data_IF_075774286010
#
_entry.id   IF_075774286010
#
_cell.length_a   1.000
_cell.length_b   1.000
_cell.length_c   1.000
_cell.angle_alpha   90.00
_cell.angle_beta   90.00
_cell.angle_gamma   90.00
#
_symmetry.space_group_name_H-M   'P 1'
#
loop_
_entity.id
_entity.type
_entity.pdbx_description
1 polymer ?
#
# COMPACT_ATOMS: atom_id res chain seq x y z
N UNK A 1 -27.73 -26.59 17.47
CA UNK A 1 -26.73 -26.06 16.86
C UNK A 1 -26.10 -24.84 18.06
N UNK A 2 -24.66 -25.37 17.94
CA UNK A 2 -23.96 -24.65 19.45
C UNK A 2 -23.82 -23.58 19.65
N UNK A 3 -23.48 -22.62 20.43
CA UNK A 3 -23.09 -21.14 20.41
C UNK A 3 -21.81 -20.94 18.99
N UNK A 4 -20.88 -22.01 19.14
CA UNK A 4 -19.61 -21.65 18.09
C UNK A 4 -20.25 -21.56 16.28
N UNK A 5 -21.39 -22.66 16.40
CA UNK A 5 -21.44 -22.76 15.05
C UNK A 5 -22.42 -21.63 14.66
N UNK A 6 -23.22 -21.12 15.31
CA UNK A 6 -24.11 -19.94 14.99
C UNK A 6 -22.83 -19.01 15.37
N UNK A 7 -22.18 -18.34 15.77
CA UNK A 7 -21.23 -17.50 15.03
C UNK A 7 -20.27 -17.40 14.05
N UNK A 8 -19.92 -18.83 13.62
CA UNK A 8 -19.33 -19.56 12.58
C UNK A 8 -20.61 -18.90 11.40
N UNK A 9 -21.63 -19.36 11.49
CA UNK A 9 -22.48 -19.12 10.42
C UNK A 9 -22.88 -17.52 10.04
N UNK A 10 -22.79 -16.60 11.01
CA UNK A 10 -23.17 -15.47 11.27
C UNK A 10 -21.84 -14.92 10.15
N UNK A 11 -20.21 -14.92 10.73
CA UNK A 11 -19.59 -14.39 10.29
C UNK A 11 -19.26 -15.25 8.49
N UNK A 12 -19.43 -16.24 8.07
CA UNK A 12 -19.78 -16.25 6.84
C UNK A 12 -20.71 -15.61 6.18
N UNK A 13 -21.59 -15.91 6.35
CA UNK A 13 -22.74 -15.14 6.15
C UNK A 13 -22.46 -13.40 5.74
N UNK A 14 -22.04 -12.62 6.76
CA UNK A 14 -20.85 -11.42 6.48
C UNK A 14 -19.96 -11.25 5.84
N UNK A 15 -19.10 -12.42 5.41
CA UNK A 15 -18.14 -12.59 4.37
C UNK A 15 -18.32 -12.38 3.52
N UNK A 16 -19.86 -13.30 3.28
CA UNK A 16 -20.07 -13.32 1.77
C UNK A 16 -20.62 -12.32 1.59
N UNK A 17 -21.50 -11.09 2.29
CA UNK A 17 -21.84 -10.07 2.12
C UNK A 17 -20.79 -9.11 1.58
N UNK A 18 -19.64 -8.93 2.42
CA UNK A 18 -18.18 -8.33 1.87
C UNK A 18 -17.98 -8.49 0.78
N UNK A 19 -17.66 -9.94 0.04
CA UNK A 19 -17.43 -10.44 -0.85
C UNK A 19 -18.46 -9.64 -2.19
N UNK A 20 -19.54 -10.31 -1.74
CA UNK A 20 -20.71 -9.01 -3.19
C UNK A 20 -20.73 -7.71 -3.01
N UNK A 21 -20.49 -7.26 -1.72
CA UNK A 21 -20.23 -6.01 -1.74
C UNK A 21 -19.18 -5.33 -2.23
N UNK A 22 -17.85 -5.86 -2.79
CA UNK A 22 -16.52 -6.17 -3.32
C UNK A 22 -16.56 -6.06 -4.66
N UNK A 23 -17.34 -7.10 -4.92
CA UNK A 23 -17.55 -7.65 -6.39
C UNK A 23 -18.58 -6.43 -7.44
N UNK A 24 -19.91 -5.73 -6.54
CA UNK A 24 -20.51 -4.83 -6.98
C UNK A 24 -19.75 -3.45 -7.24
N UNK A 25 -18.94 -3.06 -6.16
CA UNK A 25 -17.85 -1.75 -6.58
C UNK A 25 -17.07 -2.11 -7.38
N UNK A 26 -16.52 -3.36 -7.89
CA UNK A 26 -15.59 -3.28 -9.14
C UNK A 26 -16.37 -3.25 -10.33
N UNK A 27 -17.95 -3.54 -10.20
CA UNK A 27 -18.77 -3.45 -11.78
C UNK A 27 -18.66 -2.52 -11.66
N UNK A 28 -19.45 -1.83 -10.51
CA UNK A 28 -19.55 0.03 -10.97
C UNK A 28 -18.30 0.32 -11.48
N UNK A 29 -17.30 0.29 -10.82
CA UNK A 29 -15.58 1.23 -11.02
C UNK A 29 -15.48 0.84 -12.43
N UNK A 30 -15.24 -0.31 -13.06
CA UNK A 30 -15.47 -0.74 -14.47
C UNK A 30 -15.87 -0.04 -15.31
N UNK A 31 -17.67 -0.13 -14.88
CA UNK A 31 -18.40 0.72 -15.69
C UNK A 31 -18.14 2.48 -15.65
N UNK A 32 -17.79 2.83 -14.86
CA UNK A 32 -17.20 4.03 -14.59
C UNK A 32 -15.80 4.66 -15.02
N UNK A 33 -14.89 3.67 -15.19
CA UNK A 33 -13.85 3.90 -15.66
C UNK A 33 -13.40 3.77 -17.12
N UNK A 34 -14.36 3.06 -17.67
CA UNK A 34 -14.38 3.43 -19.35
C UNK A 34 -15.15 4.26 -19.88
N UNK A 35 -16.34 4.61 -18.93
CA UNK A 35 -17.28 5.87 -19.34
C UNK A 35 -16.11 7.25 -19.28
N UNK A 36 -15.33 7.48 -18.26
CA UNK A 36 -15.00 8.55 -17.65
C UNK A 36 -13.04 8.64 -18.50
N UNK A 37 -12.66 7.19 -19.17
CA UNK A 37 -11.56 7.48 -19.99
C UNK A 37 -10.88 6.85 -18.84
N UNK A 38 -10.56 6.88 -17.49
CA UNK A 38 -9.83 6.49 -16.49
C UNK A 38 -8.95 5.37 -16.36
N UNK A 39 -9.26 4.37 -17.40
CA UNK A 39 -9.17 2.72 -17.52
C UNK A 39 -8.48 3.04 -19.03
N UNK A 40 -8.46 3.92 -19.71
CA UNK A 40 -8.20 4.10 -21.28
C UNK A 40 -7.22 5.60 -22.09
N UNK A 41 -7.36 5.92 -21.02
CA UNK A 41 -6.66 7.37 -21.06
C UNK A 41 -5.47 7.69 -20.79
N UNK A 42 -4.80 6.92 -19.79
CA UNK A 42 -3.41 7.02 -19.16
C UNK A 42 -2.51 6.94 -20.41
N UNK A 43 -1.29 7.47 -19.93
CA UNK A 43 0.14 7.79 -21.03
C UNK A 43 0.66 6.38 -21.36
N UNK A 44 0.15 5.37 -21.79
CA UNK A 44 0.72 3.95 -22.12
C UNK A 44 -0.26 2.88 -22.33
N UNK A 45 -0.78 2.11 -22.90
CA UNK A 45 -2.05 0.90 -22.71
C UNK A 45 -1.32 -0.09 -22.53
N UNK A 46 -0.03 0.07 -22.22
CA UNK A 46 0.98 -2.00 -21.75
C UNK A 46 0.85 -1.57 -20.38
N UNK A 47 0.90 0.07 -20.06
CA UNK A 47 1.29 0.13 -18.05
C UNK A 47 -0.31 0.19 -17.80
N UNK A 48 -1.08 0.80 -18.59
CA UNK A 48 -2.36 0.22 -17.71
C UNK A 48 -3.11 -0.57 -17.74
N UNK A 49 -2.93 -1.36 -18.81
CA UNK A 49 -3.33 -2.59 -18.69
C UNK A 49 -2.72 -3.51 -17.22
N UNK A 50 -1.35 -3.37 -17.34
CA UNK A 50 -0.62 -4.20 -16.11
C UNK A 50 -1.33 -2.78 -14.82
N UNK A 51 -1.41 -1.72 -14.63
CA UNK A 51 -2.01 -0.84 -13.40
C UNK A 51 -3.47 -1.66 -13.03
N UNK A 52 -4.33 -1.59 -14.21
CA UNK A 52 -5.47 -2.03 -14.17
C UNK A 52 -5.81 -3.39 -13.39
N UNK A 53 -5.17 -4.16 -14.25
CA UNK A 53 -5.06 -6.05 -13.93
C UNK A 53 -4.30 -6.35 -12.58
N UNK A 54 -3.14 -5.16 -12.00
CA UNK A 54 -2.76 -5.53 -11.09
C UNK A 54 -3.52 -4.88 -9.76
N UNK A 55 -4.53 -3.73 -10.32
CA UNK A 55 -5.59 -3.21 -9.22
C UNK A 55 -6.44 -4.51 -8.74
N UNK A 56 -7.29 -5.38 -9.89
CA UNK A 56 -7.97 -5.53 -9.65
C UNK A 56 -7.35 -7.14 -8.98
N UNK A 57 -6.03 -7.97 -9.37
CA UNK A 57 -5.54 -9.35 -9.07
C UNK A 57 -4.85 -8.99 -7.50
N UNK A 58 -4.45 -7.76 -7.38
CA UNK A 58 -3.78 -7.48 -5.58
C UNK A 58 -4.86 -7.26 -4.94
N UNK A 59 -6.20 -6.40 -5.43
CA UNK A 59 -7.38 -6.44 -4.47
C UNK A 59 -7.78 -7.83 -3.99
N UNK A 60 -8.37 -8.06 -5.03
CA UNK A 60 -9.12 -9.70 -5.01
C UNK A 60 -7.78 -10.78 -4.46
N UNK A 61 -6.92 -10.69 -4.32
CA UNK A 61 -5.49 -11.62 -3.60
C UNK A 61 -6.18 -11.17 -2.02
N UNK A 62 -6.29 -9.84 -1.52
CA UNK A 62 -6.47 -9.23 0.10
C UNK A 62 -7.25 -9.72 0.52
N UNK A 63 -8.65 -9.64 -0.60
CA UNK A 63 -9.93 -10.11 -0.34
C UNK A 63 -10.09 -11.47 0.16
N UNK A 64 -9.27 -12.35 -0.90
CA UNK A 64 -9.43 -13.79 -0.93
C UNK A 64 -8.93 -14.44 0.12
N UNK A 65 -7.61 -13.90 1.17
CA UNK A 65 -6.94 -13.87 1.69
C UNK A 65 -7.40 -13.90 2.97
N UNK A 66 -7.86 -12.63 2.88
CA UNK A 66 -8.81 -11.96 4.25
C UNK A 66 -10.39 -12.97 4.14
N UNK A 67 -11.00 -13.26 3.71
CA UNK A 67 -11.69 -14.53 3.47
C UNK A 67 -11.70 -15.66 4.10
N UNK A 68 -10.76 -16.59 3.04
CA UNK A 68 -10.07 -17.80 3.58
C UNK A 68 -9.41 -17.96 5.32
N UNK A 69 -8.99 -16.52 6.03
CA UNK A 69 -8.92 -16.52 7.07
C UNK A 69 -9.94 -16.64 7.98
N UNK A 70 -10.91 -15.59 7.43
CA UNK A 70 -12.19 -15.28 8.15
C UNK A 70 -13.50 -16.94 8.07
N UNK A 71 -13.02 -17.54 7.20
CA UNK A 71 -13.66 -18.67 7.17
C UNK A 71 -13.52 -20.39 7.78
N UNK A 72 -12.27 -20.10 8.25
CA UNK A 72 -11.30 -21.00 9.21
C UNK A 72 -11.17 -20.56 10.38
N UNK A 73 -11.01 -18.97 10.87
CA UNK A 73 -10.77 -18.62 12.04
C UNK A 73 -11.54 -17.34 12.16
N UNK A 74 -12.75 -17.51 12.52
CA UNK A 74 -13.68 -16.25 12.35
C UNK A 74 -13.11 -15.24 13.60
N UNK A 75 -13.01 -15.57 14.61
CA UNK A 75 -12.61 -14.88 15.18
C UNK A 75 -11.23 -14.14 15.23
N UNK A 76 -10.37 -14.64 14.19
CA UNK A 76 -8.88 -13.67 13.82
C UNK A 76 -9.24 -12.64 13.31
N UNK A 77 -9.09 -11.07 14.01
CA UNK A 77 -9.25 -10.12 13.44
C UNK A 77 -8.74 -9.52 12.34
N UNK A 78 -7.88 -10.22 11.58
CA UNK A 78 -7.05 -9.92 10.47
C UNK A 78 -7.54 -10.20 9.42
N UNK A 79 -8.41 -11.25 9.46
CA UNK A 79 -8.97 -11.70 8.28
C UNK A 79 -10.11 -10.41 8.00
N UNK A 80 -10.90 -9.99 9.10
CA UNK A 80 -11.54 -9.44 8.52
C UNK A 80 -11.32 -8.11 8.21
N UNK A 81 -9.65 -7.27 8.44
CA UNK A 81 -9.21 -6.34 8.12
C UNK A 81 -8.36 -6.42 6.73
N UNK A 82 -7.76 -7.20 6.33
CA UNK A 82 -7.82 -7.72 5.05
C UNK A 82 -9.15 -7.65 4.16
N UNK A 83 -9.90 -8.07 4.56
CA UNK A 83 -11.68 -7.61 3.82
C UNK A 83 -11.88 -6.56 3.18
N UNK A 84 -11.66 -5.59 4.74
CA UNK A 84 -12.16 -4.42 4.89
C UNK A 84 -11.08 -3.33 3.71
N UNK A 85 -9.90 -3.58 3.75
CA UNK A 85 -8.87 -2.72 3.25
C UNK A 85 -9.40 -2.63 1.53
N UNK A 86 -9.53 -3.67 0.69
CA UNK A 86 -9.67 -3.90 -0.24
C UNK A 86 -10.84 -3.20 -1.18
N UNK A 87 -11.84 -3.42 0.26
CA UNK A 87 -13.18 -2.63 -0.19
C UNK A 87 -13.12 -1.22 0.29
N UNK A 88 -12.29 -0.63 1.43
CA UNK A 88 -12.13 0.95 0.97
C UNK A 88 -11.20 1.18 -0.05
N UNK A 89 -10.28 0.67 -0.58
CA UNK A 89 -9.53 0.94 -1.91
C UNK A 89 -10.61 1.00 -2.69
N UNK A 90 -10.99 0.33 -3.28
CA UNK A 90 -12.34 0.32 -4.58
C UNK A 90 -13.16 1.34 -4.31
N UNK A 91 -13.73 1.64 -3.31
CA UNK A 91 -14.70 2.52 -2.57
C UNK A 91 -13.77 3.83 -2.73
N UNK A 92 -12.88 4.19 -2.92
CA UNK A 92 -11.82 5.72 -3.24
C UNK A 92 -12.09 5.68 -4.46
N UNK A 93 -11.66 4.47 -5.34
CA UNK A 93 -11.60 4.56 -6.53
C UNK A 93 -13.18 4.95 -7.20
N UNK A 94 -14.55 4.10 -6.64
CA UNK A 94 -15.31 4.42 -7.09
C UNK A 94 -15.84 5.83 -7.43
N UNK A 95 -15.50 6.49 -6.22
CA UNK A 95 -16.01 7.70 -6.32
C UNK A 95 -15.51 8.90 -6.70
N UNK A 96 -14.29 8.23 -6.94
CA UNK A 96 -13.07 9.29 -7.73
C UNK A 96 -13.41 9.07 -9.36
N UNK A 97 -13.84 8.37 -10.02
CA UNK A 97 -14.51 7.64 -11.39
C UNK A 97 -15.41 8.38 -11.26
N UNK A 98 -16.40 8.61 -10.24
CA UNK A 98 -17.81 9.12 -10.40
C UNK A 98 -17.85 10.80 -10.03
N UNK A 99 -16.86 11.31 -9.22
CA UNK A 99 -16.16 12.47 -9.26
C UNK A 99 -15.89 13.07 -10.64
N UNK A 100 -14.93 12.69 -11.45
CA UNK A 100 -14.75 12.27 -12.34
C UNK A 100 -15.62 12.88 -13.49
N UNK A 101 -16.68 12.15 -13.71
CA UNK A 101 -17.80 11.62 -14.64
C UNK A 101 -18.76 12.92 -14.37
N UNK A 102 -19.26 12.90 -13.23
CA UNK A 102 -20.42 14.49 -12.48
C UNK A 102 -19.72 15.68 -12.67
N UNK A 103 -18.32 15.71 -12.36
CA UNK A 103 -18.11 17.18 -12.51
C UNK A 103 -16.86 17.61 -13.99
N UNK A 104 -16.48 16.82 -14.75
CA UNK A 104 -15.70 16.52 -15.49
C UNK A 104 -16.04 16.41 -16.71
N UNK A 105 -16.07 14.68 -17.35
CA UNK A 105 -16.69 14.49 -18.39
C UNK A 105 -18.01 14.97 -19.07
N UNK A 106 -18.90 14.69 -18.04
CA UNK A 106 -20.47 15.25 -18.47
C UNK A 106 -21.13 16.56 -17.34
N UNK A 107 -20.50 17.37 -17.52
CA UNK A 107 -21.01 18.27 -16.14
C UNK A 107 -22.28 18.25 -15.88
N UNK A 108 -22.59 17.99 -14.79
CA UNK A 108 -24.65 18.17 -14.14
C UNK A 108 -25.36 16.91 -13.97
N UNK A 109 -24.23 15.79 -15.23
CA UNK A 109 -24.99 14.72 -15.42
C UNK A 109 -25.13 13.76 -14.12
N UNK A 110 -24.59 13.64 -13.32
CA UNK A 110 -24.80 13.12 -11.77
C UNK A 110 -25.04 14.00 -10.74
N UNK A 111 -25.68 13.85 -9.86
CA UNK A 111 -25.94 14.42 -8.61
C UNK A 111 -24.81 14.21 -7.95
N UNK A 112 -24.22 15.05 -6.38
CA UNK A 112 -23.19 14.59 -5.34
C UNK A 112 -21.84 14.46 -5.90
N UNK A 113 -21.53 15.59 -7.32
CA UNK A 113 -20.26 14.99 -7.85
C UNK A 113 -19.11 15.25 -6.73
N UNK A 114 -19.52 16.47 -6.19
CA UNK A 114 -18.43 17.29 -4.86
C UNK A 114 -18.24 16.83 -4.01
N UNK A 115 -19.53 15.88 -3.70
CA UNK A 115 -19.36 14.72 -2.40
C UNK A 115 -18.75 13.64 -2.94
N UNK A 116 -17.92 13.08 -3.57
CA UNK A 116 -17.87 12.05 -4.17
C UNK A 116 -16.69 12.62 -4.01
N UNK A 117 -16.06 13.98 -4.80
CA UNK A 117 -14.94 14.23 -4.85
C UNK A 117 -14.32 14.80 -3.26
N UNK A 118 -15.15 14.53 -2.24
CA UNK A 118 -15.05 15.06 -1.48
C UNK A 118 -14.50 13.67 -0.45
N UNK A 119 -14.98 12.55 -0.46
CA UNK A 119 -14.93 10.79 -0.10
C UNK A 119 -13.08 10.51 -0.77
N UNK A 120 -13.36 10.72 -1.89
CA UNK A 120 -11.96 10.69 -2.83
C UNK A 120 -10.70 11.01 -1.89
N UNK A 121 -10.50 12.38 -1.64
CA UNK A 121 -9.85 12.60 -1.11
C UNK A 121 -9.09 12.29 0.38
N UNK A 122 -9.99 11.06 1.11
CA UNK A 122 -9.59 10.80 2.23
C UNK A 122 -9.54 9.13 2.48
N UNK A 123 -10.27 8.56 1.54
CA UNK A 123 -10.13 7.18 1.96
C UNK A 123 -9.59 6.39 1.62
N UNK A 124 -8.99 7.01 1.08
CA UNK A 124 -7.40 6.15 0.45
C UNK A 124 -6.27 6.32 1.68
N UNK A 125 -6.25 6.75 2.53
CA UNK A 125 -5.49 7.07 3.88
C UNK A 125 -6.10 5.98 4.60
N UNK A 126 -7.82 6.22 5.22
CA UNK A 126 -8.07 5.08 5.79
C UNK A 126 -8.26 3.83 5.32
N UNK A 127 -7.61 3.14 4.14
CA UNK A 127 -7.65 2.34 3.58
C UNK A 127 -6.06 1.90 4.27
N UNK A 128 -5.33 2.31 4.24
CA UNK A 128 -3.81 2.21 4.22
C UNK A 128 -3.41 2.14 5.38
N UNK A 129 -4.37 2.36 6.53
CA UNK A 129 -4.01 2.98 7.62
C UNK A 129 -4.31 1.61 7.99
N UNK A 130 -5.35 0.72 7.76
CA UNK A 130 -5.15 -0.28 8.16
C UNK A 130 -4.50 -1.74 8.33
N UNK A 131 -3.34 -1.73 7.56
CA UNK A 131 -2.13 -2.09 7.52
C UNK A 131 -1.38 -2.40 9.18
N UNK A 132 -1.52 -1.11 9.62
CA UNK A 132 -0.89 -0.57 11.06
C UNK A 132 -1.30 -1.65 11.73
N UNK A 133 -3.03 -1.59 12.43
CA UNK A 133 -3.14 -2.72 13.66
C UNK A 133 -2.80 -4.38 12.61
N UNK A 134 -2.80 -4.15 11.21
CA UNK A 134 -2.51 -5.75 10.83
C UNK A 134 -1.57 -6.28 11.62
N UNK A 135 -0.34 -5.38 11.56
CA UNK A 135 1.09 -6.15 12.36
C UNK A 135 1.13 -6.02 14.14
N UNK A 136 0.20 -5.28 14.71
CA UNK A 136 -0.05 -4.91 15.80
C UNK A 136 -0.64 -6.48 16.46
N UNK A 137 -1.71 -6.90 15.54
CA UNK A 137 -2.17 -8.07 15.98
C UNK A 137 -1.96 -9.39 15.76
N UNK A 138 -0.91 -9.47 14.54
CA UNK A 138 -0.51 -10.47 14.13
C UNK A 138 0.25 -11.31 15.15
N UNK A 139 -0.02 -12.77 15.25
CA UNK A 139 -0.51 -13.53 14.10
C UNK A 139 -2.37 -14.07 14.27
N UNK A 140 -2.55 -14.25 15.91
CA UNK A 140 -3.81 -14.78 16.00
C UNK A 140 -5.04 -13.48 16.28
N UNK A 141 -4.57 -12.37 15.67
CA UNK A 141 -5.46 -11.21 15.40
C UNK A 141 -5.78 -10.52 17.16
N UNK A 142 -4.86 -10.57 17.67
CA UNK A 142 -5.08 -10.20 19.19
C UNK A 142 -4.25 -9.12 19.29
N UNK A 143 -4.09 -8.56 20.61
CA UNK A 143 -2.73 -7.34 21.31
C UNK A 143 -1.91 -8.29 21.66
N UNK A 144 -0.49 -7.95 22.02
CA UNK A 144 0.25 -9.15 22.51
C UNK A 144 0.14 -9.03 23.97
N UNK A 145 0.13 -7.80 24.49
CA UNK A 145 -0.78 -8.00 26.09
C UNK A 145 -1.48 -6.47 26.08
N UNK A 146 -1.95 -5.98 27.28
CA UNK A 146 -2.94 -5.22 27.41
C UNK A 146 -2.39 -3.68 27.68
N UNK A 147 -0.61 -3.73 27.80
CA UNK A 147 0.01 -2.73 27.19
C UNK A 147 0.29 -2.29 26.38
N UNK A 148 0.21 -2.91 25.01
CA UNK A 148 0.02 -2.06 23.83
C UNK A 148 -1.67 -1.80 22.97
N UNK A 149 -2.26 -2.03 24.09
CA UNK A 149 -3.39 -1.19 23.71
C UNK A 149 -3.56 -0.18 23.68
N UNK A 150 -2.89 1.28 24.48
CA UNK A 150 -2.71 2.42 23.99
C UNK A 150 -1.98 2.50 22.51
N UNK A 151 -0.86 1.78 22.11
CA UNK A 151 -0.73 2.01 20.94
C UNK A 151 -1.75 1.39 19.72
N UNK A 152 -2.66 0.54 19.83
CA UNK A 152 -3.95 0.63 19.37
C UNK A 152 -4.40 2.21 18.92
N UNK A 153 -4.88 2.23 20.48
CA UNK A 153 -6.02 3.51 20.41
C UNK A 153 -5.34 4.70 19.52
N UNK A 154 -3.99 4.60 19.88
CA UNK A 154 -2.93 5.75 19.07
C UNK A 154 -2.63 5.69 17.67
N UNK A 155 -2.45 4.49 17.32
CA UNK A 155 -3.02 4.27 15.85
C UNK A 155 -4.70 5.17 15.08
N UNK A 156 -5.50 4.75 16.02
CA UNK A 156 -6.24 4.71 15.50
C UNK A 156 -7.19 6.26 15.86
N UNK A 157 -6.48 7.11 16.62
CA UNK A 157 -6.72 8.45 16.51
C UNK A 157 -5.90 9.09 15.65
N UNK A 158 -4.52 8.85 15.39
CA UNK A 158 -3.58 9.36 14.73
C UNK A 158 -4.24 9.35 13.66
N UNK A 159 -5.16 7.92 12.94
CA UNK A 159 -5.31 7.55 11.40
C UNK A 159 -6.94 8.81 11.24
N UNK A 160 -7.83 8.88 12.83
CA UNK A 160 -8.87 9.89 12.52
C UNK A 160 -8.69 10.97 12.61
N UNK A 161 -7.68 11.58 13.25
CA UNK A 161 -7.01 12.93 13.15
C UNK A 161 -6.36 13.33 11.46
N UNK A 162 -6.07 12.21 11.17
CA UNK A 162 -5.83 12.47 9.18
C UNK A 162 -7.04 12.49 8.81
N UNK A 163 -7.75 11.91 9.11
CA UNK A 163 -9.13 11.10 7.99
C UNK A 163 -9.61 12.75 8.20
N UNK A 164 -9.93 13.35 9.36
CA UNK A 164 -10.81 14.35 9.79
C UNK A 164 -9.79 15.96 9.44
N UNK A 165 -8.97 15.92 9.26
CA UNK A 165 -8.07 16.88 8.75
C UNK A 165 -7.69 16.85 7.25
N UNK A 166 -7.68 16.05 6.64
CA UNK A 166 -8.14 15.70 5.35
C UNK A 166 -9.34 16.25 4.96
N UNK A 167 -10.33 15.73 5.46
CA UNK A 167 -11.97 15.91 4.93
C UNK A 167 -12.28 17.40 5.17
N UNK A 168 -11.70 18.16 6.20
CA UNK A 168 -11.80 19.40 6.49
C UNK A 168 -11.28 20.68 6.04
N UNK A 169 -9.77 20.07 5.04
CA UNK A 169 -8.80 21.14 4.77
C UNK A 169 -9.18 21.69 4.05
N UNK A 170 -9.35 23.16 3.80
CA UNK A 170 -9.32 24.30 2.80
C UNK A 170 -9.35 24.53 1.75
N UNK A 171 -9.70 24.78 0.61
CA UNK A 171 -9.04 25.26 -0.70
C UNK A 171 -9.49 24.35 -1.70
N UNK A 172 -8.59 23.73 -2.66
CA UNK A 172 -8.79 23.06 -3.89
C UNK A 172 -8.83 21.86 -3.45
N UNK A 173 -9.88 20.79 -3.86
CA UNK A 173 -10.15 19.53 -4.45
C UNK A 173 -8.91 19.27 -5.47
N UNK A 174 -8.02 18.76 -4.76
CA UNK A 174 -7.24 17.58 -5.70
C UNK A 174 -7.29 16.13 -5.75
N UNK A 175 -8.43 15.43 -6.10
CA UNK A 175 -8.48 13.86 -6.01
C UNK A 175 -7.30 13.52 -5.54
N UNK A 176 -7.68 12.08 -4.93
CA UNK A 176 -6.53 10.61 -4.92
C UNK A 176 -6.62 10.16 -5.96
N UNK A 177 -7.71 9.67 -7.02
CA UNK A 177 -8.14 9.13 -8.05
C UNK A 177 -9.26 9.94 -9.13
N UNK A 178 -9.70 10.84 -8.57
CA UNK A 178 -10.45 11.81 -9.74
C UNK A 178 -9.40 12.64 -9.89
N UNK A 179 -10.14 12.75 -11.85
CA UNK A 179 -9.22 13.76 -12.54
C UNK A 179 -9.77 15.08 -12.52
N UNK A 180 -9.54 15.69 -11.88
CA UNK A 180 -10.01 17.48 -11.82
C UNK A 180 -9.46 18.32 -12.08
N UNK A 181 -8.02 17.73 -12.77
CA UNK A 181 -6.98 18.95 -13.48
C UNK A 181 -7.68 20.06 -13.99
N UNK A 182 -8.58 19.77 -14.72
CA UNK A 182 -9.44 21.00 -16.01
C UNK A 182 -10.28 21.51 -15.10
N UNK A 183 -10.93 21.15 -13.66
CA UNK A 183 -11.69 21.76 -13.02
C UNK A 183 -11.59 22.18 -11.80
N UNK A 184 -11.84 23.56 -10.88
CA UNK A 184 -11.60 24.06 -9.86
C UNK A 184 -12.86 23.56 -8.97
N UNK A 185 -12.19 22.87 -8.06
CA UNK A 185 -13.59 21.99 -7.37
C UNK A 185 -13.05 22.59 -6.11
N UNK A 186 -13.86 23.08 -4.90
CA UNK A 186 -13.36 23.63 -3.59
C UNK A 186 -14.11 22.63 -2.78
N UNK A 187 -13.48 22.38 -1.60
CA UNK A 187 -13.98 21.52 -0.47
C UNK A 187 -15.00 22.04 0.48
N UNK A 188 -16.15 21.07 0.27
CA UNK A 188 -17.80 21.67 0.78
C UNK A 188 -17.53 21.98 2.22
N UNK A 189 -16.75 20.85 2.96
CA UNK A 189 -16.63 21.39 4.23
C UNK A 189 -14.95 21.74 4.12
N UNK A 190 -14.14 22.62 3.81
CA UNK A 190 -13.66 23.24 4.24
C UNK A 190 -13.15 24.22 5.04
N UNK A 191 -12.71 24.25 6.31
CA UNK A 191 -12.70 25.70 7.29
C UNK A 191 -11.52 26.29 7.36
N UNK A 192 -11.59 27.86 6.39
CA UNK A 192 -10.72 28.61 5.81
C UNK A 192 -9.93 29.11 7.60
N UNK A 193 -10.68 28.98 8.37
CA UNK A 193 -10.17 30.16 9.50
C UNK A 193 -9.28 28.91 10.27
N UNK A 194 -9.03 27.52 10.15
CA UNK A 194 -8.33 26.22 10.83
C UNK A 194 -7.34 25.92 10.15
N UNK A 195 -7.01 26.55 8.92
CA UNK A 195 -5.41 26.18 7.26
C UNK A 195 -4.33 25.43 8.25
N UNK A 196 -4.06 26.90 9.14
CA UNK A 196 -3.03 26.57 9.82
C UNK A 196 -2.73 25.45 10.94
N UNK A 197 -4.08 25.05 11.69
CA UNK A 197 -4.22 24.37 12.68
C UNK A 197 -4.53 22.75 11.72
N UNK A 198 -4.83 23.19 10.95
CA UNK A 198 -5.27 21.63 9.75
C UNK A 198 -3.98 21.14 9.50
N UNK A 199 -3.12 22.12 8.82
CA UNK A 199 -1.56 21.81 8.32
C UNK A 199 -0.82 20.96 9.27
N UNK A 200 -0.94 21.49 10.87
CA UNK A 200 0.17 21.34 11.59
C UNK A 200 -1.13 19.92 12.40
N UNK A 201 -2.33 19.92 12.29
CA UNK A 201 -2.87 18.54 12.53
C UNK A 201 -2.29 17.64 11.69
N UNK A 202 -2.03 17.54 10.15
CA UNK A 202 -1.91 16.78 9.35
C UNK A 202 -0.30 15.96 9.63
N UNK A 203 0.71 17.63 9.76
CA UNK A 203 1.56 16.66 9.50
C UNK A 203 2.25 15.95 11.04
N UNK A 204 1.81 16.12 11.99
CA UNK A 204 1.65 15.77 13.37
C UNK A 204 1.13 14.27 13.27
N UNK A 205 0.20 14.52 12.58
CA UNK A 205 -0.73 13.30 12.71
C UNK A 205 -0.21 12.02 11.13
N UNK A 206 0.83 12.79 10.52
CA UNK A 206 2.08 11.54 10.01
C UNK A 206 2.55 11.09 10.28
N UNK A 207 3.44 12.18 11.30
CA UNK A 207 4.27 11.57 12.30
C UNK A 207 3.70 10.62 13.34
N UNK A 208 2.77 10.84 13.64
CA UNK A 208 2.50 9.78 14.69
C UNK A 208 1.93 8.16 13.91
N UNK A 209 1.01 8.42 12.52
CA UNK A 209 1.40 6.80 11.98
C UNK A 209 2.89 6.46 11.55
N UNK A 210 3.32 7.13 11.64
CA UNK A 210 5.20 6.39 11.27
C UNK A 210 5.46 6.01 12.76
N UNK A 211 5.03 6.73 13.65
CA UNK A 211 5.53 6.14 15.20
C UNK A 211 4.75 5.19 15.28
N UNK A 212 3.71 4.88 15.01
CA UNK A 212 2.48 3.80 15.04
C UNK A 212 3.12 2.66 14.13
N UNK A 213 3.29 2.54 12.83
CA UNK A 213 4.12 1.72 12.18
C UNK A 213 4.99 1.08 13.00
N UNK A 214 6.33 1.91 13.40
CA UNK A 214 7.26 1.45 14.27
C UNK A 214 6.59 0.83 15.49
N UNK A 215 6.36 1.38 16.43
CA UNK A 215 5.59 0.75 17.10
C UNK A 215 4.40 -0.84 17.44
N UNK A 216 4.13 -0.74 16.15
CA UNK A 216 2.90 -2.07 14.89
C UNK A 216 4.61 -3.35 14.89
N UNK A 217 6.00 -2.86 14.29
CA UNK A 217 7.36 -3.65 13.86
C UNK A 217 7.42 -4.60 15.45
N UNK A 218 7.98 -3.65 16.55
CA UNK A 218 8.15 -3.32 17.84
C UNK A 218 7.56 -4.66 18.63
N UNK A 219 5.91 -4.20 18.34
CA UNK A 219 4.97 -5.46 18.79
C UNK A 219 5.77 -6.68 17.98
N UNK A 220 5.96 -7.35 17.12
CA UNK A 220 6.15 -8.18 16.15
C UNK A 220 7.76 -8.93 17.07
N UNK A 221 8.75 -8.20 17.42
CA UNK A 221 9.38 -8.25 17.83
C UNK A 221 9.21 -8.82 19.49
N UNK A 222 8.94 -8.30 19.76
CA UNK A 222 8.10 -8.65 21.35
C UNK A 222 7.40 -9.66 21.77
N UNK A 223 6.65 -10.02 20.63
CA UNK A 223 5.81 -11.78 20.14
C UNK A 223 7.07 -12.63 20.16
N UNK A 224 7.64 -12.11 19.26
CA UNK A 224 9.23 -13.61 18.56
C UNK A 224 9.63 -13.93 19.52
N UNK A 225 10.07 -13.03 20.78
CA UNK A 225 11.06 -13.15 21.82
C UNK A 225 10.39 -13.97 22.73
N UNK A 226 9.01 -14.25 22.95
CA UNK A 226 8.38 -15.31 23.37
C UNK A 226 7.64 -16.34 23.09
N UNK A 227 7.57 -16.29 21.86
CA UNK A 227 7.11 -17.41 21.00
C UNK A 227 8.41 -18.60 20.44
N UNK A 228 7.58 -20.12 21.03
CA UNK A 228 8.13 -20.91 20.62
C UNK A 228 7.63 -21.71 19.31
N UNK A 229 8.07 -22.45 19.08
CA UNK A 229 7.90 -23.78 17.55
C UNK A 229 6.76 -23.07 17.05
N UNK A 230 5.57 -23.18 16.06
CA UNK A 230 4.68 -22.87 15.23
C UNK A 230 4.47 -21.04 15.32
N UNK A 231 4.36 -20.33 16.15
CA UNK A 231 4.03 -19.15 16.22
C UNK A 231 5.31 -18.46 15.78
N UNK A 232 6.38 -19.02 16.29
CA UNK A 232 7.77 -18.10 15.46
C UNK A 232 8.36 -18.22 14.44
N UNK A 233 7.60 -19.58 13.80
CA UNK A 233 7.61 -19.91 12.26
C UNK A 233 6.51 -18.63 11.57
N UNK A 234 5.25 -18.60 12.05
CA UNK A 234 4.21 -17.47 11.52
C UNK A 234 5.12 -15.93 11.53
N UNK A 235 6.17 -15.35 12.45
CA UNK A 235 6.22 -14.42 12.73
C UNK A 235 7.38 -13.91 11.61
N UNK A 236 8.04 -15.24 11.68
CA UNK A 236 9.24 -14.71 10.53
C UNK A 236 8.48 -14.71 9.29
N UNK A 237 7.62 -15.40 8.77
CA UNK A 237 7.17 -14.58 7.24
C UNK A 237 6.83 -13.72 6.87
N UNK A 238 5.58 -12.98 8.30
CA UNK A 238 5.74 -11.51 8.03
C UNK A 238 6.83 -10.72 8.33
N UNK A 239 7.50 -11.04 9.03
CA UNK A 239 9.00 -10.06 9.41
C UNK A 239 9.75 -10.42 8.37
N UNK A 240 9.90 -10.87 7.43
CA UNK A 240 10.75 -11.47 6.33
C UNK A 240 10.09 -10.30 5.09
N UNK A 241 8.78 -10.55 4.91
CA UNK A 241 8.33 -9.42 4.30
C UNK A 241 8.13 -7.75 4.81
N UNK A 242 8.20 -7.65 5.96
CA UNK A 242 8.03 -6.49 6.78
C UNK A 242 9.57 -5.81 6.23
N UNK A 243 10.37 -6.26 6.99
CA UNK A 243 12.10 -5.83 6.61
C UNK A 243 12.35 -5.82 5.11
N UNK A 244 11.62 -6.33 4.20
CA UNK A 244 11.23 -6.24 2.68
C UNK A 244 10.79 -4.66 2.39
N UNK A 245 10.03 -4.94 2.99
CA UNK A 245 9.22 -3.36 2.94
C UNK A 245 9.56 -2.20 3.34
N UNK A 246 10.41 -2.70 4.61
CA UNK A 246 11.60 -1.48 5.03
C UNK A 246 12.65 -0.91 4.39
N UNK A 247 12.93 -1.96 4.28
CA UNK A 247 14.40 -1.96 3.02
C UNK A 247 14.46 -1.28 1.11
N UNK A 248 13.31 -1.55 0.90
CA UNK A 248 12.41 -0.76 -0.17
C UNK A 248 12.20 0.82 -0.02
N UNK A 249 11.24 1.13 1.52
CA UNK A 249 11.26 2.24 1.68
C UNK A 249 12.10 2.99 2.14
N UNK A 250 13.42 2.67 2.47
CA UNK A 250 14.46 3.24 2.88
C UNK A 250 15.29 3.25 1.61
N UNK A 251 15.38 2.40 0.82
CA UNK A 251 16.43 2.64 -0.80
C UNK A 251 16.19 3.76 -1.51
N UNK A 252 14.11 3.34 -1.36
CA UNK A 252 13.55 5.10 -2.38
C UNK A 252 14.29 6.33 -1.25
N UNK A 253 13.94 6.55 -0.34
CA UNK A 253 13.92 7.67 0.47
C UNK A 253 15.59 7.72 -0.03
N UNK A 254 16.48 7.06 0.03
CA UNK A 254 18.06 7.56 -0.15
C UNK A 254 18.26 7.79 -1.36
N UNK A 255 17.85 6.94 -2.35
CA UNK A 255 18.20 6.92 -3.87
C UNK A 255 17.50 8.58 -4.11
N UNK A 256 16.09 9.43 -3.84
CA UNK A 256 15.92 10.02 -4.32
C UNK A 256 16.13 11.26 -3.86
N UNK A 257 16.65 10.94 -2.59
CA UNK A 257 17.99 12.06 -1.79
C UNK A 257 19.42 12.15 -2.45
N UNK A 258 19.98 11.17 -3.07
CA UNK A 258 20.84 10.75 -3.79
C UNK A 258 20.77 11.73 -5.06
N UNK A 259 19.84 11.40 -5.86
CA UNK A 259 19.91 11.48 -7.34
C UNK A 259 19.34 12.97 -7.96
N UNK A 260 18.74 13.80 -6.70
CA UNK A 260 17.68 15.05 -7.01
C UNK A 260 17.25 15.06 -8.00
N UNK A 261 16.07 15.74 -7.52
CA UNK A 261 14.52 16.41 -8.41
C UNK A 261 14.95 16.73 -10.26
N UNK A 262 15.72 16.48 -11.01
CA UNK A 262 16.23 17.02 -11.67
C UNK A 262 16.39 16.21 -13.33
N UNK A 263 16.24 14.88 -13.23
CA UNK A 263 16.05 14.35 -14.57
C UNK A 263 14.89 13.05 -14.98
N UNK A 264 14.55 13.03 -15.95
CA UNK A 264 13.76 11.81 -16.32
C UNK A 264 14.07 10.27 -15.88
N UNK A 265 15.29 10.13 -15.35
CA UNK A 265 16.20 8.89 -15.07
C UNK A 265 15.68 8.93 -13.50
N UNK A 266 15.24 10.00 -12.98
CA UNK A 266 15.30 9.79 -11.19
C UNK A 266 13.70 9.35 -11.42
N UNK A 267 12.88 9.84 -12.07
CA UNK A 267 11.59 9.92 -12.07
C UNK A 267 11.27 8.28 -11.99
N UNK A 268 11.87 7.83 -13.28
CA UNK A 268 11.87 6.35 -13.79
C UNK A 268 11.74 5.40 -12.65
N UNK A 269 13.53 5.76 -12.08
CA UNK A 269 13.83 4.84 -10.97
C UNK A 269 12.90 5.17 -9.18
N UNK A 270 13.06 6.16 -8.96
CA UNK A 270 11.65 6.74 -8.27
C UNK A 270 10.10 5.77 -8.59
N UNK A 271 9.78 5.84 -9.61
CA UNK A 271 8.24 5.03 -10.02
C UNK A 271 8.59 3.43 -9.62
N UNK A 272 9.70 2.96 -10.51
CA UNK A 272 9.89 1.67 -9.92
C UNK A 272 10.53 1.15 -8.62
N UNK A 273 10.30 1.80 -7.48
CA UNK A 273 10.80 2.02 -6.46
C UNK A 273 9.67 1.70 -5.78
N UNK A 274 8.90 2.88 -5.85
CA UNK A 274 7.32 2.92 -5.26
C UNK A 274 6.73 2.09 -5.74
N UNK A 275 6.99 1.28 -7.21
CA UNK A 275 6.20 0.38 -7.69
C UNK A 275 6.51 -0.74 -6.87
N UNK A 276 7.57 -1.29 -6.72
CA UNK A 276 7.78 -2.49 -6.28
C UNK A 276 7.56 -1.98 -4.80
N UNK A 277 7.68 -1.29 -3.73
CA UNK A 277 7.29 -0.74 -2.57
C UNK A 277 5.58 -1.25 -2.11
N UNK A 278 5.03 -0.37 -3.09
CA UNK A 278 3.83 -0.64 -3.09
C UNK A 278 3.10 -2.15 -3.33
N UNK A 279 3.80 -3.09 -3.92
CA UNK A 279 3.63 -4.54 -4.86
C UNK A 279 3.62 -5.28 -3.14
N UNK A 280 4.95 -4.86 -2.73
CA UNK A 280 5.22 -5.51 -1.26
C UNK A 280 4.16 -5.52 0.05
N UNK A 281 3.20 -4.25 -0.11
CA UNK A 281 2.51 -4.05 0.64
C UNK A 281 1.18 -4.64 0.51
N UNK A 282 0.80 -4.84 -1.05
CA UNK A 282 -0.60 -4.76 -1.63
C UNK A 282 -0.05 -6.27 -1.94
N UNK A 283 0.87 -7.10 -1.96
CA UNK A 283 0.71 -8.70 -2.30
C UNK A 283 1.51 -9.43 -0.79
N UNK A 284 3.01 -8.71 -0.73
CA UNK A 284 3.33 -9.20 0.14
C UNK A 284 3.14 -9.59 1.39
N UNK A 285 2.13 -8.76 2.43
CA UNK A 285 1.89 -8.89 3.30
C UNK A 285 0.66 -9.50 3.34
N UNK A 286 -0.39 -9.35 2.87
CA UNK A 286 -1.84 -10.36 2.94
C UNK A 286 -1.11 -11.75 2.85
N UNK A 287 -0.15 -12.41 1.27
CA UNK A 287 0.16 -13.82 1.29
C UNK A 287 1.24 -13.99 2.76
N UNK A 288 2.22 -13.23 3.05
CA UNK A 288 2.88 -13.94 4.15
C UNK A 288 1.56 -14.00 5.20
N UNK A 289 0.26 -13.19 5.55
CA UNK A 289 -0.79 -13.34 6.74
C UNK A 289 -1.56 -14.89 6.38
N UNK A 290 -1.35 -14.84 5.08
CA UNK A 290 -2.09 -16.18 4.58
C UNK A 290 -1.72 -17.32 4.77
N UNK A 291 -0.23 -17.12 3.86
CA UNK A 291 0.75 -18.46 4.78
C UNK A 291 0.89 -18.75 5.90
N UNK A 292 1.42 -18.20 6.88
CA UNK A 292 1.46 -17.93 8.29
C UNK A 292 0.02 -18.11 8.87
N UNK A 293 -1.11 -17.78 8.88
CA UNK A 293 -2.05 -17.86 9.59
C UNK A 293 -2.92 -19.57 9.36
N UNK A 294 -2.56 -19.48 8.27
CA UNK A 294 -3.61 -21.00 7.92
C UNK A 294 -2.68 -21.71 7.79
N UNK A 295 -1.68 -21.64 7.55
CA UNK A 295 -0.24 -22.84 7.93
C UNK A 295 0.08 -23.47 6.69
N UNK A 296 0.00 -22.59 5.54
CA UNK A 296 0.37 -23.55 4.39
C UNK A 296 1.95 -23.44 4.37
N UNK A 297 3.05 -24.50 4.15
CA UNK A 297 4.60 -24.25 3.89
C UNK A 297 5.40 -23.75 5.19
N UNK A 298 4.61 -23.84 6.46
CA UNK A 298 5.26 -22.99 7.35
C UNK A 298 6.93 -23.03 7.54
N UNK A 299 7.64 -24.04 7.36
CA UNK A 299 9.07 -24.36 7.35
C UNK A 299 9.66 -24.27 6.04
N UNK A 300 9.12 -24.39 5.01
CA UNK A 300 9.75 -24.21 3.68
C UNK A 300 10.53 -22.20 3.89
N UNK A 301 10.32 -21.59 4.70
CA UNK A 301 10.39 -20.25 4.75
C UNK A 301 11.73 -20.07 4.97
N UNK A 302 12.54 -21.10 5.76
CA UNK A 302 14.43 -21.06 6.25
C UNK A 302 14.94 -21.35 5.03
N UNK A 303 14.14 -21.86 3.67
CA UNK A 303 14.78 -22.11 2.80
C UNK A 303 14.71 -20.40 1.73
N UNK A 304 13.63 -20.38 1.87
CA UNK A 304 12.81 -19.10 0.87
C UNK A 304 13.95 -17.58 1.60
N UNK A 305 14.30 -17.27 2.34
CA UNK A 305 15.10 -16.63 3.32
C UNK A 305 16.73 -17.10 2.94
N UNK A 306 17.16 -18.14 3.06
CA UNK A 306 18.66 -18.28 2.88
C UNK A 306 18.91 -18.00 1.25
N UNK A 307 17.77 -17.84 0.42
CA UNK A 307 17.46 -18.50 -1.12
C UNK A 307 18.21 -16.42 -1.22
N UNK A 308 16.77 -15.91 -1.06
CA UNK A 308 16.93 -14.28 -0.85
C UNK A 308 18.08 -13.75 -0.21
N UNK A 309 18.37 -13.76 0.89
CA UNK A 309 20.05 -13.45 1.17
C UNK A 309 20.93 -13.83 0.35
N UNK A 310 20.96 -14.87 0.09
CA UNK A 310 22.25 -15.49 -1.49
C UNK A 310 21.87 -14.47 -2.66
N UNK A 311 21.12 -14.41 -3.00
CA UNK A 311 20.47 -13.64 -4.41
C UNK A 311 20.47 -12.40 -4.48
N UNK A 312 20.44 -11.85 -2.85
CA UNK A 312 19.80 -10.46 -2.57
C UNK A 312 21.49 -9.58 -2.67
N UNK A 313 22.55 -10.38 -1.67
CA UNK A 313 23.93 -10.00 -1.66
C UNK A 313 24.44 -9.85 -2.47
N UNK A 314 24.10 -11.14 -3.74
CA UNK A 314 24.73 -11.37 -5.11
C UNK A 314 24.43 -9.67 -6.04
N UNK A 315 23.04 -9.24 -5.82
CA UNK A 315 22.25 -8.48 -6.53
C UNK A 315 23.37 -7.56 -5.89
N UNK A 316 23.06 -6.82 -4.72
CA UNK A 316 23.90 -5.63 -3.95
C UNK A 316 25.84 -5.85 -4.30
N UNK A 317 26.24 -6.58 -4.57
CA UNK A 317 26.85 -6.66 -4.80
C UNK A 317 27.76 -6.57 -6.05
N UNK A 318 27.03 -7.05 -6.95
CA UNK A 318 27.03 -6.69 -8.36
C UNK A 318 26.54 -5.41 -8.76
N UNK A 319 25.58 -4.41 -8.48
CA UNK A 319 25.48 -3.01 -8.47
C UNK A 319 26.30 -2.47 -7.95
N UNK A 320 26.84 -2.55 -6.40
CA UNK A 320 28.10 -1.68 -6.25
C UNK A 320 29.09 -1.67 -6.87
N UNK A 321 29.97 -2.76 -7.58
CA UNK A 321 30.98 -3.18 -8.33
C UNK A 321 30.20 -1.98 -9.71
N UNK A 322 28.98 -2.49 -9.90
CA UNK A 322 28.99 -1.78 -11.20
C UNK A 322 29.11 -0.10 -11.45
N UNK A 323 28.54 0.43 -9.99
CA UNK A 323 28.66 1.56 -9.53
C UNK A 323 29.80 2.24 -9.05
N UNK A 324 30.16 1.49 -8.54
CA UNK A 324 31.74 1.94 -8.75
C UNK A 324 32.89 1.83 -9.61
N UNK A 325 32.67 1.16 -10.82
CA UNK A 325 33.23 1.27 -12.40
C UNK A 325 32.82 2.60 -12.84
N UNK A 326 30.97 2.61 -13.23
CA UNK A 326 31.09 3.65 -13.64
C UNK A 326 31.51 5.21 -12.96
N UNK A 327 31.51 4.96 -11.72
CA UNK A 327 31.93 6.47 -10.97
C UNK A 327 32.83 6.59 -10.85
N UNK A 328 33.79 5.68 -10.91
CA UNK A 328 35.51 6.13 -11.09
C UNK A 328 36.01 6.34 -12.68
N UNK A 329 34.94 5.78 -13.82
CA UNK A 329 35.10 5.96 -14.74
C UNK A 329 34.52 7.94 -15.43
N UNK A 330 33.70 7.72 -14.68
CA UNK A 330 32.89 9.41 -14.88
C UNK A 330 34.00 10.52 -14.73
N UNK A 331 34.66 9.89 -13.55
CA UNK A 331 35.58 10.89 -12.43
C UNK A 331 37.23 11.04 -13.39
N UNK A 332 37.50 10.35 -14.40
CA UNK A 332 38.70 10.22 -15.30
C UNK A 332 38.66 10.69 -17.04
N UNK A 333 37.42 10.31 -16.94
CA UNK A 333 36.52 11.33 -18.49
C UNK A 333 36.28 12.87 -18.65
N UNK A 334 36.86 13.66 -18.70
CA UNK A 334 35.94 14.98 -18.70
C UNK A 334 35.33 15.52 -19.94
N UNK A 335 35.11 14.39 -20.94
CA UNK A 335 34.45 14.22 -22.20
C UNK A 335 33.10 13.35 -22.33
N UNK A 336 32.09 14.19 -22.65
CA UNK A 336 30.90 13.84 -23.46
C UNK A 336 31.23 12.19 -24.15
N UNK A 337 32.02 12.59 -24.94
CA UNK A 337 32.30 11.28 -25.83
C UNK A 337 32.93 10.04 -25.04
N UNK A 338 34.11 10.22 -24.27
CA UNK A 338 34.20 9.19 -23.52
C UNK A 338 33.20 8.37 -22.03
N UNK A 339 32.10 9.20 -22.09
CA UNK A 339 30.86 8.54 -20.71
C UNK A 339 30.31 7.79 -21.91
N UNK A 340 30.09 8.39 -23.50
CA UNK A 340 29.44 6.90 -24.00
C UNK A 340 30.45 5.69 -24.50
N UNK A 341 31.82 6.00 -24.75
CA UNK A 341 32.64 5.27 -24.92
C UNK A 341 32.69 4.35 -23.84
N UNK A 342 32.62 4.52 -22.65
CA UNK A 342 32.39 3.76 -21.33
C UNK A 342 31.16 2.74 -21.20
N UNK A 343 30.49 3.36 -21.66
CA UNK A 343 29.01 2.96 -21.38
C UNK A 343 28.70 1.66 -22.35
N UNK A 344 29.09 2.32 -23.95
CA UNK A 344 29.26 1.31 -24.74
C UNK A 344 30.18 -0.11 -24.41
N UNK A 345 31.52 -0.24 -24.18
CA UNK A 345 32.56 -0.75 -23.62
C UNK A 345 31.72 -1.87 -22.49
N UNK A 346 31.07 -1.40 -21.86
CA UNK A 346 30.95 -2.19 -20.76
C UNK A 346 29.09 -2.98 -21.20
N UNK A 347 28.56 -1.85 -22.04
CA UNK A 347 27.44 -2.85 -22.72
C UNK A 347 27.73 -4.15 -23.47
N UNK A 348 29.24 -3.92 -23.81
CA UNK A 348 29.56 -5.38 -25.07
C UNK A 348 29.96 -6.04 -23.86
N UNK A 349 30.77 -5.58 -22.51
CA UNK A 349 31.29 -6.66 -21.92
C UNK A 349 30.58 -7.72 -21.19
N UNK A 350 28.96 -7.21 -20.53
CA UNK A 350 28.36 -7.23 -20.19
C UNK A 350 26.81 -8.04 -21.33
N UNK A 351 27.23 -8.27 -22.57
CA UNK A 351 26.43 -9.25 -23.74
C UNK A 351 26.72 -10.46 -23.82
N UNK A 352 25.51 -11.11 -23.14
CA UNK A 352 25.34 -12.65 -23.37
C UNK A 352 26.22 -13.74 -24.23
#
# INVERSE_FOLDING_TARGET
MNHADRERAIALRVAIGLVAVFVALWIVRLFLGFATGSLTDQPGWVLDLVYGVGTIAFSALILLVGWAIVTRQPRNAIGWLLMLIPILGIFAFVVGDYATQALVTHTGSLPFGRVAAWFDRWLIVAALAIFIPLFLLFPDGKLPSRRWRPVLWFTIAATTVTVVAFAVTPGRLTGAFSDLTKVTVTNPLGIDAAEGWIDAATQLAGIAILISAFLAGAAIIVRFRGASGEVRQQIKWLAFVGVAFMVEFLAGVVLTGILGDQSSASDTVGNALFTVWFLTLLGGIPIACGVAILKYHLYDLDVVIRKAVVFGSLVVFITAVYAAIVGLLTTQVSSTIGSFAAAATLAVLFAP
#
